data_IF_276439732754
#
_entry.id   IF_276439732754
#
_cell.length_a   1.000
_cell.length_b   1.000
_cell.length_c   1.000
_cell.angle_alpha   90.00
_cell.angle_beta   90.00
_cell.angle_gamma   90.00
#
_symmetry.space_group_name_H-M   'P 1'
#
loop_
_entity.id
_entity.type
_entity.pdbx_description
1 polymer ?
#
# COMPACT_ATOMS: atom_id res chain seq x y z
N UNK A 1 -43.34 8.01 -7.52
CA UNK A 1 -42.58 9.40 -7.91
C UNK A 1 -41.61 9.74 -6.74
N UNK A 2 -40.92 8.91 -6.06
CA UNK A 2 -40.33 8.94 -4.87
C UNK A 2 -38.73 8.42 -5.09
N UNK A 3 -38.27 8.06 -6.13
CA UNK A 3 -37.24 7.00 -6.16
C UNK A 3 -36.05 7.63 -7.37
N UNK A 4 -36.22 8.75 -7.01
CA UNK A 4 -35.02 9.62 -7.89
C UNK A 4 -33.64 10.39 -6.99
N UNK A 5 -34.20 10.24 -5.89
CA UNK A 5 -33.90 11.33 -4.89
C UNK A 5 -32.36 10.88 -3.98
N UNK A 6 -32.31 9.27 -4.18
CA UNK A 6 -31.13 8.67 -3.33
C UNK A 6 -30.03 7.61 -4.14
N UNK A 7 -29.64 8.60 -5.45
CA UNK A 7 -28.67 8.22 -5.74
C UNK A 7 -27.61 9.46 -5.80
N UNK A 8 -27.36 9.88 -4.54
CA UNK A 8 -26.46 10.47 -3.76
C UNK A 8 -25.21 9.52 -4.11
N UNK A 9 -24.68 9.67 -5.34
CA UNK A 9 -23.25 9.19 -5.69
C UNK A 9 -22.36 9.90 -4.83
N UNK A 10 -21.42 9.75 -3.96
CA UNK A 10 -20.52 10.05 -2.69
C UNK A 10 -20.03 9.50 -3.89
N UNK A 11 -19.35 10.58 -4.66
CA UNK A 11 -18.02 10.84 -5.20
C UNK A 11 -16.89 10.94 -3.60
N UNK A 12 -16.18 9.89 -3.47
CA UNK A 12 -15.58 10.01 -2.20
C UNK A 12 -13.99 10.01 -3.49
N UNK A 13 -13.56 11.67 -3.23
CA UNK A 13 -12.39 11.94 -3.44
C UNK A 13 -11.83 10.87 -3.18
N UNK A 14 -11.18 9.99 -3.53
CA UNK A 14 -9.96 9.12 -3.44
C UNK A 14 -8.78 10.02 -3.02
N UNK A 15 -8.77 10.08 -1.79
CA UNK A 15 -7.18 10.66 -1.29
C UNK A 15 -6.42 9.98 -1.48
N UNK A 16 -5.33 10.53 -2.41
CA UNK A 16 -3.83 9.47 -3.07
C UNK A 16 -3.17 9.78 -1.61
N UNK A 17 -2.48 8.90 -1.70
CA UNK A 17 -1.15 8.38 -0.85
C UNK A 17 0.09 9.50 -1.04
N UNK A 18 -0.15 10.82 -1.59
CA UNK A 18 0.67 11.38 -2.09
C UNK A 18 -0.35 12.80 -1.57
N UNK A 19 -1.72 13.23 -1.23
CA UNK A 19 -2.18 13.87 -0.26
C UNK A 19 -1.64 14.72 0.38
N UNK A 20 -1.37 15.70 0.57
CA UNK A 20 -0.49 16.52 1.64
C UNK A 20 0.59 16.50 1.65
N UNK A 21 1.52 15.55 0.63
CA UNK A 21 2.80 15.39 0.99
C UNK A 21 2.92 16.63 -0.59
N UNK A 22 4.37 16.81 -0.18
CA UNK A 22 4.76 17.95 -1.15
C UNK A 22 5.98 17.48 -2.02
N UNK A 23 6.35 17.15 -3.59
CA UNK A 23 7.10 17.14 -4.04
C UNK A 23 8.56 16.54 -3.36
N UNK A 24 8.65 14.77 -3.66
CA UNK A 24 9.58 14.25 -3.37
C UNK A 24 9.43 12.73 -3.51
N UNK A 25 10.88 12.18 -2.46
CA UNK A 25 10.79 11.18 -2.07
C UNK A 25 10.44 10.32 -0.75
N UNK A 26 9.36 9.23 -0.36
CA UNK A 26 9.21 9.60 1.03
C UNK A 26 9.44 8.10 0.89
N UNK A 27 10.17 7.47 2.58
CA UNK A 27 10.47 6.24 2.55
C UNK A 27 9.19 5.58 3.75
N UNK A 28 8.54 4.58 2.70
CA UNK A 28 7.66 3.60 4.00
C UNK A 28 8.09 2.91 4.61
N UNK A 29 9.00 1.81 4.65
CA UNK A 29 10.00 1.53 5.16
C UNK A 29 11.19 1.45 4.78
N UNK A 30 12.18 0.62 5.07
CA UNK A 30 13.91 0.17 4.53
C UNK A 30 13.98 -0.15 3.52
N UNK A 31 13.20 -0.49 2.78
CA UNK A 31 13.39 -1.24 0.59
C UNK A 31 12.03 -0.40 0.23
N UNK A 32 11.02 0.31 0.54
CA UNK A 32 9.70 0.72 -0.14
C UNK A 32 9.76 1.63 0.02
N UNK A 33 9.67 3.03 -1.29
CA UNK A 33 9.34 3.98 -0.89
C UNK A 33 8.20 4.72 -2.10
N UNK A 34 7.59 5.78 -1.80
CA UNK A 34 6.72 6.63 -2.53
C UNK A 34 7.26 7.67 -3.20
N UNK A 35 7.42 7.89 -4.28
CA UNK A 35 7.17 9.11 -5.12
C UNK A 35 5.93 9.89 -5.45
N UNK A 36 6.08 11.17 -4.74
CA UNK A 36 5.12 12.76 -5.26
C UNK A 36 5.58 13.73 -5.87
N UNK A 37 5.08 13.49 -7.02
CA UNK A 37 5.08 14.49 -8.16
C UNK A 37 5.11 15.97 -8.09
N UNK A 38 4.45 15.95 -6.79
CA UNK A 38 3.96 17.37 -6.44
C UNK A 38 2.79 18.32 -7.49
N UNK A 39 2.32 17.50 -8.38
CA UNK A 39 1.25 17.70 -9.17
C UNK A 39 0.11 16.71 -9.06
N UNK A 40 -1.43 16.90 -9.03
CA UNK A 40 -2.34 16.26 -9.02
C UNK A 40 -2.26 15.88 -10.33
N UNK A 41 -1.79 15.96 -11.40
CA UNK A 41 -2.09 15.52 -12.96
C UNK A 41 -0.72 14.12 -13.60
N UNK A 42 0.19 14.20 -11.98
CA UNK A 42 1.16 13.07 -12.26
C UNK A 42 0.85 12.62 -11.61
N UNK A 43 1.08 10.64 -11.67
CA UNK A 43 0.20 9.48 -10.94
C UNK A 43 1.34 9.10 -10.39
N UNK A 44 1.01 9.00 -8.29
CA UNK A 44 1.89 8.57 -7.46
C UNK A 44 3.21 7.35 -7.75
N UNK A 45 4.25 7.02 -7.19
CA UNK A 45 5.11 5.70 -8.08
C UNK A 45 5.49 4.96 -6.53
N UNK A 46 5.12 3.69 -6.91
CA UNK A 46 5.97 3.36 -5.51
C UNK A 46 7.29 2.23 -6.50
N UNK A 47 7.86 2.14 -5.63
CA UNK A 47 9.52 1.72 -6.06
C UNK A 47 10.07 1.02 -4.61
N UNK A 48 10.84 0.32 -5.13
CA UNK A 48 11.46 -0.57 -4.15
C UNK A 48 13.15 -0.50 -4.41
N UNK A 49 13.83 -0.26 -3.35
CA UNK A 49 15.28 -0.32 -2.95
C UNK A 49 16.08 -1.60 -4.05
N UNK A 50 17.04 -1.84 -4.96
CA UNK A 50 17.74 -2.46 -5.57
C UNK A 50 18.98 -2.78 -5.08
N UNK A 51 19.55 -3.81 -5.53
CA UNK A 51 20.93 -4.24 -5.41
C UNK A 51 21.14 -4.24 -3.53
N UNK A 52 20.64 -4.27 -2.81
CA UNK A 52 20.75 -4.21 -1.62
C UNK A 52 20.79 -3.12 -0.27
N UNK A 53 20.79 -1.87 -1.45
CA UNK A 53 19.78 -0.31 -0.94
C UNK A 53 19.16 -0.67 -0.12
N UNK A 54 18.74 0.42 0.67
CA UNK A 54 18.53 1.21 1.43
C UNK A 54 17.81 2.27 1.48
N UNK A 55 16.03 2.34 1.59
CA UNK A 55 15.39 3.72 2.09
C UNK A 55 15.98 3.73 3.16
N UNK A 56 16.71 5.27 3.35
CA UNK A 56 17.69 5.68 4.31
C UNK A 56 16.62 7.01 5.15
N UNK A 57 16.13 8.10 4.29
CA UNK A 57 15.48 8.77 5.17
C UNK A 57 13.90 9.39 5.37
N UNK A 58 13.01 9.91 5.91
CA UNK A 58 11.86 10.02 5.99
C UNK A 58 11.73 10.84 4.44
N UNK A 59 12.27 11.93 3.92
CA UNK A 59 11.75 12.59 2.79
C UNK A 59 12.65 12.71 2.30
N UNK A 60 13.08 13.45 1.06
CA UNK A 60 13.97 13.65 0.24
C UNK A 60 13.64 13.61 -1.29
N UNK A 61 14.65 15.06 -1.70
CA UNK A 61 14.30 15.42 -3.16
C UNK A 61 15.32 14.52 -4.27
N UNK A 62 15.97 13.55 -3.62
CA UNK A 62 16.72 12.83 -5.01
C UNK A 62 16.47 11.52 -4.47
N UNK A 63 17.18 10.42 -4.99
CA UNK A 63 16.90 8.84 -4.70
C UNK A 63 16.84 8.64 -3.23
N UNK A 64 16.22 8.20 -2.61
CA UNK A 64 16.29 7.76 -1.42
C UNK A 64 17.22 6.56 -1.29
N UNK A 65 17.19 6.09 -2.26
CA UNK A 65 18.00 4.36 -1.87
C UNK A 65 19.51 4.36 -1.86
N UNK A 66 19.96 4.31 -0.92
CA UNK A 66 21.67 4.19 -0.55
C UNK A 66 22.25 3.28 0.21
N UNK A 67 23.47 2.42 -0.17
CA UNK A 67 23.96 1.32 0.86
C UNK A 67 23.72 1.96 2.31
N UNK A 68 23.90 0.92 3.72
CA UNK A 68 23.85 1.02 4.96
C UNK A 68 24.93 2.00 5.43
N UNK A 69 25.91 2.04 4.46
CA UNK A 69 27.45 2.63 4.88
C UNK A 69 27.24 3.79 4.41
N UNK A 70 26.61 4.46 3.28
CA UNK A 70 26.22 5.97 2.64
C UNK A 70 25.12 6.76 3.40
N UNK A 71 25.71 7.99 3.12
CA UNK A 71 25.03 9.10 3.53
C UNK A 71 23.58 9.48 1.97
N UNK A 72 22.83 9.56 2.59
CA UNK A 72 21.60 10.93 1.88
C UNK A 72 21.65 12.36 1.66
N UNK A 73 21.84 12.81 0.93
CA UNK A 73 21.68 14.45 0.74
C UNK A 73 20.16 14.83 0.88
N UNK A 74 20.00 16.19 1.90
CA UNK A 74 18.87 16.66 1.74
C UNK A 74 17.75 15.35 2.09
N UNK A 75 18.29 14.75 3.58
CA UNK A 75 17.71 13.84 4.34
C UNK A 75 16.82 14.28 5.06
N UNK A 76 15.59 14.19 5.32
CA UNK A 76 14.70 14.51 6.17
C UNK A 76 13.96 13.67 6.84
N UNK A 77 13.92 13.24 8.86
CA UNK A 77 13.28 12.30 9.42
C UNK A 77 13.82 11.34 8.80
N UNK A 78 12.84 10.42 9.82
CA UNK A 78 13.21 8.94 9.55
C UNK A 78 12.38 8.52 8.55
N UNK A 79 12.39 7.07 8.17
CA UNK A 79 11.51 5.96 7.53
C UNK A 79 10.28 6.04 7.86
N UNK A 80 8.99 6.52 7.19
CA UNK A 80 7.73 6.11 8.00
C UNK A 80 7.12 7.36 8.44
N UNK A 81 8.64 8.51 8.51
CA UNK A 81 7.89 9.56 9.97
C UNK A 81 7.32 10.68 8.77
N UNK A 82 6.52 10.70 7.53
CA UNK A 82 5.49 11.52 6.71
C UNK A 82 4.89 10.81 6.17
N UNK A 83 5.16 9.43 5.71
CA UNK A 83 3.90 8.38 5.57
C UNK A 83 3.14 7.56 6.61
N UNK A 84 1.51 7.83 7.13
CA UNK A 84 1.57 6.89 8.68
C UNK A 84 0.65 5.53 7.44
N UNK A 85 1.87 5.01 7.91
CA UNK A 85 1.54 3.54 7.41
C UNK A 85 0.05 2.53 7.89
N UNK A 86 -0.79 3.38 8.38
CA UNK A 86 -2.10 2.90 8.72
C UNK A 86 -2.99 3.49 7.57
N UNK A 87 -2.86 4.35 6.80
CA UNK A 87 -3.76 4.96 6.19
C UNK A 87 -3.09 5.01 4.64
N UNK A 88 -1.50 4.72 4.28
CA UNK A 88 -1.13 4.28 3.26
C UNK A 88 -0.59 2.86 3.13
N UNK A 89 -1.40 2.21 1.76
CA UNK A 89 -0.52 1.02 1.68
C UNK A 89 -0.17 0.66 0.44
N UNK A 90 1.04 0.26 0.19
CA UNK A 90 1.82 0.07 -0.99
C UNK A 90 0.67 -1.04 -1.84
N UNK A 91 1.10 -1.16 -3.20
CA UNK A 91 0.35 -2.01 -4.06
C UNK A 91 0.73 -3.35 -3.32
N UNK A 92 -0.05 -4.43 -3.66
CA UNK A 92 0.35 -5.67 -3.56
C UNK A 92 1.19 -6.24 -3.87
N UNK A 93 1.97 -6.03 -4.87
CA UNK A 93 3.08 -6.31 -5.21
C UNK A 93 4.29 -6.25 -5.02
N UNK A 94 4.35 -5.49 -4.04
CA UNK A 94 4.91 -4.54 -3.03
C UNK A 94 4.78 -5.52 -1.28
N UNK A 95 3.62 -5.73 -0.99
CA UNK A 95 3.27 -6.05 -0.11
C UNK A 95 3.62 -7.27 0.42
N UNK A 96 3.59 -8.50 -0.57
CA UNK A 96 3.53 -9.65 -0.40
C UNK A 96 5.07 -10.17 -0.04
N UNK A 97 6.30 -9.51 -0.66
CA UNK A 97 8.00 -9.61 0.29
C UNK A 97 8.25 -9.25 1.56
N UNK A 98 6.78 -8.55 2.39
CA UNK A 98 7.22 -8.35 3.74
C UNK A 98 7.04 -9.74 4.42
N UNK A 99 5.79 -10.63 4.26
CA UNK A 99 5.05 -11.78 4.47
C UNK A 99 6.67 -12.57 4.37
N UNK A 100 6.76 -12.78 3.02
CA UNK A 100 7.95 -14.12 2.88
C UNK A 100 9.21 -13.68 3.55
N UNK A 101 9.82 -12.35 3.97
CA UNK A 101 10.93 -12.14 4.58
C UNK A 101 10.98 -12.36 6.05
N UNK A 102 9.70 -12.55 6.95
CA UNK A 102 9.45 -12.98 8.34
C UNK A 102 9.25 -14.48 8.35
N UNK A 103 9.15 -15.03 7.12
CA UNK A 103 8.70 -16.61 7.31
C UNK A 103 9.70 -17.80 7.39
N UNK A 104 10.86 -16.86 6.97
CA UNK A 104 12.68 -17.46 6.81
C UNK A 104 12.92 -17.74 8.24
N UNK A 105 12.21 -17.58 9.41
CA UNK A 105 13.36 -17.57 10.68
C UNK A 105 12.60 -18.39 11.25
N UNK A 106 11.61 -19.27 11.06
CA UNK A 106 10.97 -19.91 12.10
C UNK A 106 10.17 -21.01 11.93
N UNK A 107 10.05 -22.06 10.77
CA UNK A 107 9.67 -23.43 10.94
C UNK A 107 11.38 -24.39 10.71
N UNK A 108 11.90 -25.18 11.70
CA UNK A 108 12.40 -26.03 12.29
C UNK A 108 11.67 -27.02 12.85
N UNK A 109 10.51 -27.09 13.07
CA UNK A 109 10.17 -27.99 13.51
C UNK A 109 8.42 -28.22 13.60
N UNK A 110 8.27 -29.88 12.53
CA UNK A 110 7.19 -30.50 13.17
C UNK A 110 5.66 -30.24 12.77
N UNK A 111 5.91 -30.50 11.41
CA UNK A 111 4.57 -31.85 11.25
C UNK A 111 2.81 -31.83 11.99
N UNK A 112 2.00 -30.97 11.39
CA UNK A 112 0.71 -31.62 11.16
C UNK A 112 -0.55 -31.51 11.57
N UNK A 113 -1.27 -31.24 10.56
CA UNK A 113 -3.01 -31.48 10.34
C UNK A 113 -4.16 -29.99 10.32
N UNK A 114 -4.22 -29.60 9.58
CA UNK A 114 -5.91 -29.34 9.50
C UNK A 114 -6.05 -27.85 8.82
N UNK A 115 -7.45 -28.23 8.36
CA UNK A 115 -8.26 -26.80 7.79
C UNK A 115 -8.09 -26.55 6.18
N UNK A 116 -9.48 -27.03 5.64
CA UNK A 116 -10.52 -26.67 5.86
C UNK A 116 -11.07 -25.81 5.30
N UNK A 117 -11.23 -25.49 3.78
CA UNK A 117 -12.27 -25.01 2.86
C UNK A 117 -12.96 -24.00 3.40
N UNK A 118 -12.85 -22.68 2.99
CA UNK A 118 -13.88 -21.66 2.58
C UNK A 118 -13.97 -20.94 1.71
N UNK A 119 -14.83 -21.30 0.81
CA UNK A 119 -15.46 -20.93 -0.64
C UNK A 119 -16.84 -20.03 -0.79
N UNK A 120 -16.85 -19.10 0.56
CA UNK A 120 -18.39 -19.41 0.89
C UNK A 120 -19.14 -17.39 0.30
N UNK A 121 -17.96 -16.65 -0.11
CA UNK A 121 -18.47 -14.92 -0.11
C UNK A 121 -18.78 -14.61 -1.71
N UNK A 122 -19.09 -15.77 -2.58
CA UNK A 122 -19.44 -15.22 -3.97
C UNK A 122 -20.68 -15.74 -4.25
N UNK A 123 -21.47 -16.56 -3.24
CA UNK A 123 -22.66 -17.26 -3.02
C UNK A 123 -24.24 -16.04 -2.86
N UNK A 124 -24.03 -15.06 -2.17
CA UNK A 124 -24.47 -14.36 -1.08
C UNK A 124 -25.19 -12.91 -2.41
N UNK A 125 -24.07 -13.05 -2.91
CA UNK A 125 -23.95 -11.00 -4.04
C UNK A 125 -25.63 -12.37 -5.22
N UNK A 126 -25.07 -13.38 -5.88
CA UNK A 126 -25.93 -13.60 -6.88
C UNK A 126 -27.89 -13.46 -6.06
N UNK A 127 -27.78 -14.16 -5.75
CA UNK A 127 -28.85 -14.70 -4.59
C UNK A 127 -30.34 -13.25 -4.58
N UNK A 128 -28.98 -12.06 -3.64
CA UNK A 128 -29.51 -11.04 -3.76
C UNK A 128 -30.28 -10.42 -5.37
N UNK A 129 -29.44 -10.47 -6.57
CA UNK A 129 -29.64 -10.04 -7.56
C UNK A 129 -30.73 -10.78 -8.08
N UNK A 130 -30.83 -12.27 -8.05
CA UNK A 130 -31.82 -12.88 -8.83
C UNK A 130 -33.37 -12.62 -7.92
N UNK A 131 -33.37 -12.04 -6.97
CA UNK A 131 -34.41 -11.82 -6.07
C UNK A 131 -34.97 -10.53 -6.13
N UNK A 132 -34.15 -9.39 -7.05
CA UNK A 132 -34.24 -8.01 -7.12
C UNK A 132 -34.97 -7.73 -8.41
N UNK A 133 -34.33 -8.84 -9.78
CA UNK A 133 -35.21 -9.21 -10.92
C UNK A 133 -36.97 -9.82 -10.98
N UNK A 134 -37.15 -10.27 -9.89
CA UNK A 134 -38.43 -10.96 -10.08
C UNK A 134 -39.44 -10.13 -9.13
N UNK A 135 -39.42 -9.19 -8.63
CA UNK A 135 -40.37 -8.26 -7.73
C UNK A 135 -40.47 -7.05 -8.38
#
# INVERSE_FOLDING_TARGET
MFLVVLTFIATALSIGPCDNLTLGYYCYDKSIFLYCPGSDKFVESWWRCKGGSICKCGKTVSNPCAFDYSDVDFCNGRVGTYINSSIVTPPETFANDKLYSSQAQEVNESSSLGVMNDGTTIASVLFVLVLYVLL
#
